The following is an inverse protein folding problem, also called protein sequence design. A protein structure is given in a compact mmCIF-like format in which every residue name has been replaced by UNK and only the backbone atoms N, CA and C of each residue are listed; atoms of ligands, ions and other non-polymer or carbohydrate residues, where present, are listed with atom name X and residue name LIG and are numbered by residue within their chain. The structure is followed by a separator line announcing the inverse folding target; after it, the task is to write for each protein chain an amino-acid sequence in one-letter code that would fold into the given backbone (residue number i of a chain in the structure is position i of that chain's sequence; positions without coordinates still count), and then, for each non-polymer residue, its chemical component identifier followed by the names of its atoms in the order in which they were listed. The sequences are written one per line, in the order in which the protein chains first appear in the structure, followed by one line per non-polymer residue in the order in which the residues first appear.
data_IF_521821100245
#
_entry.id   IF_521821100245
#
_cell.length_a   1.000
_cell.length_b   1.000
_cell.length_c   1.000
_cell.angle_alpha   90.00
_cell.angle_beta   90.00
_cell.angle_gamma   90.00
#
_symmetry.space_group_name_H-M   'P 1'
#
loop_
_entity.id
_entity.type
_entity.pdbx_description
1 polymer ?
#
# COMPACT_ATOMS: atom_id res chain seq x y z
N UNK A 1 -65.67 40.00 51.62
CA UNK A 1 -64.61 40.71 50.56
C UNK A 1 -63.89 39.48 50.35
N UNK A 2 -64.18 38.74 49.36
CA UNK A 2 -63.64 37.66 48.42
C UNK A 2 -62.48 38.04 47.37
N UNK A 3 -61.22 37.79 48.04
CA UNK A 3 -60.15 37.70 46.75
C UNK A 3 -60.40 36.91 45.63
N UNK A 4 -60.37 37.24 44.62
CA UNK A 4 -60.14 36.30 43.74
C UNK A 4 -58.58 36.53 42.86
N UNK A 5 -58.00 35.39 42.89
CA UNK A 5 -56.35 35.29 42.31
C UNK A 5 -56.96 34.96 41.30
N UNK A 6 -56.67 35.73 40.01
CA UNK A 6 -56.44 35.12 39.00
C UNK A 6 -55.12 34.61 38.52
N UNK A 7 -54.90 33.27 38.21
CA UNK A 7 -54.43 32.53 37.88
C UNK A 7 -53.67 32.55 35.90
N UNK A 8 -52.72 33.28 35.81
CA UNK A 8 -52.05 33.31 34.37
C UNK A 8 -51.33 32.63 33.65
N UNK A 9 -51.92 31.32 33.27
CA UNK A 9 -51.71 30.38 32.17
C UNK A 9 -51.03 31.02 31.63
N UNK A 10 -49.37 31.09 31.40
CA UNK A 10 -48.58 31.20 30.38
C UNK A 10 -48.50 29.98 29.78
N UNK A 11 -49.14 30.01 28.33
CA UNK A 11 -48.59 29.11 27.19
C UNK A 11 -47.22 29.03 26.68
N UNK A 12 -46.44 28.45 27.46
CA UNK A 12 -44.89 28.38 26.67
C UNK A 12 -45.21 27.78 24.93
N UNK A 13 -45.73 28.56 24.20
CA UNK A 13 -45.46 27.71 22.65
C UNK A 13 -44.06 27.19 22.64
N UNK A 14 -43.77 26.00 22.83
CA UNK A 14 -42.68 25.49 22.15
C UNK A 14 -42.78 25.51 20.33
N UNK A 15 -41.95 26.73 20.11
CA UNK A 15 -41.92 26.37 18.61
C UNK A 15 -41.12 25.24 18.36
N UNK A 16 -41.21 24.14 17.49
CA UNK A 16 -40.47 23.51 17.06
C UNK A 16 -39.65 24.15 16.56
N UNK A 17 -38.30 23.28 16.67
CA UNK A 17 -37.07 23.94 16.10
C UNK A 17 -37.24 23.07 14.46
N UNK A 18 -37.92 23.79 13.74
CA UNK A 18 -37.93 23.16 11.98
C UNK A 18 -36.47 23.12 11.74
N UNK A 19 -35.59 21.67 11.31
CA UNK A 19 -34.63 21.49 10.85
C UNK A 19 -34.93 22.17 9.61
N UNK A 20 -34.39 23.35 9.25
CA UNK A 20 -34.37 23.99 7.75
C UNK A 20 -34.54 22.55 7.01
N UNK A 21 -35.77 22.38 5.94
CA UNK A 21 -35.77 21.02 5.15
C UNK A 21 -35.36 22.26 4.00
N UNK A 22 -34.26 21.73 2.98
CA UNK A 22 -34.14 22.28 1.62
C UNK A 22 -35.55 21.90 0.76
N UNK A 23 -36.12 20.82 0.88
CA UNK A 23 -37.00 20.16 -0.07
C UNK A 23 -37.71 18.94 0.88
N UNK A 24 -39.32 18.69 0.55
CA UNK A 24 -39.56 17.53 1.14
C UNK A 24 -40.42 16.82 -0.72
N UNK A 25 -40.02 15.54 -0.46
CA UNK A 25 -40.40 14.50 -1.32
C UNK A 25 -41.47 13.10 -1.05
N UNK A 26 -42.20 13.53 -1.16
CA UNK A 26 -43.80 12.38 -0.72
C UNK A 26 -43.29 12.64 0.19
N UNK A 27 -43.52 13.80 1.59
CA UNK A 27 -43.33 13.89 2.79
C UNK A 27 -42.55 13.20 3.75
N UNK A 28 -41.06 13.05 3.03
CA UNK A 28 -39.69 12.42 3.83
C UNK A 28 -38.65 13.88 3.18
N UNK A 29 -38.41 15.01 3.96
CA UNK A 29 -37.76 15.86 4.18
C UNK A 29 -36.20 15.51 3.82
N UNK A 30 -35.76 16.28 3.26
CA UNK A 30 -34.45 16.58 2.88
C UNK A 30 -33.80 17.53 4.04
N UNK A 31 -32.99 17.35 4.86
CA UNK A 31 -32.36 18.49 5.22
C UNK A 31 -31.34 19.56 5.03
N UNK A 32 -30.95 20.57 5.39
CA UNK A 32 -30.15 21.57 5.11
C UNK A 32 -28.58 20.61 5.79
N UNK A 33 -29.06 20.45 6.51
CA UNK A 33 -27.41 19.22 7.24
C UNK A 33 -27.22 18.43 6.34
N UNK A 34 -28.00 17.32 5.68
CA UNK A 34 -27.55 16.64 4.52
C UNK A 34 -27.10 17.43 3.27
N UNK A 35 -27.79 18.21 2.97
CA UNK A 35 -27.21 19.39 2.10
C UNK A 35 -25.86 19.71 1.95
N UNK A 36 -25.53 20.75 3.62
CA UNK A 36 -24.44 20.75 3.57
C UNK A 36 -23.28 20.05 3.69
N UNK A 37 -23.70 18.60 3.85
CA UNK A 37 -22.29 17.58 4.26
C UNK A 37 -22.41 17.06 2.87
N UNK A 38 -23.43 17.53 1.87
CA UNK A 38 -22.97 16.49 0.25
C UNK A 38 -22.13 17.33 -0.31
N UNK A 39 -22.09 18.41 0.12
CA UNK A 39 -21.83 20.07 -0.49
C UNK A 39 -20.11 19.69 -0.12
N UNK A 40 -19.71 19.74 1.35
CA UNK A 40 -18.69 19.56 1.63
C UNK A 40 -17.91 18.09 1.31
N UNK A 41 -18.38 16.74 1.03
CA UNK A 41 -17.82 15.79 0.11
C UNK A 41 -17.29 16.20 -0.83
N UNK A 42 -18.49 16.90 -2.24
CA UNK A 42 -17.97 17.47 -2.98
C UNK A 42 -16.33 18.37 -3.29
N UNK A 43 -16.48 19.52 -2.10
CA UNK A 43 -15.83 20.40 -1.83
C UNK A 43 -14.43 19.68 -1.76
N UNK A 44 -14.66 18.57 -0.42
CA UNK A 44 -13.06 17.79 -0.67
C UNK A 44 -12.43 16.96 -1.41
N UNK A 45 -13.50 16.71 -2.82
CA UNK A 45 -12.98 16.51 -4.03
C UNK A 45 -12.77 17.45 -5.03
N UNK A 46 -12.52 18.60 -4.80
CA UNK A 46 -11.84 19.87 -5.45
C UNK A 46 -13.29 20.48 -6.29
N UNK A 47 -14.86 20.66 -6.01
CA UNK A 47 -15.26 21.56 -6.04
C UNK A 47 -15.38 22.71 -5.43
N UNK A 48 -16.00 23.50 -5.81
CA UNK A 48 -15.84 24.80 -5.85
C UNK A 48 -17.28 25.09 -4.90
N UNK A 49 -17.30 25.41 -3.26
CA UNK A 49 -18.21 25.89 -2.73
C UNK A 49 -19.29 27.14 -3.76
N UNK A 50 -20.33 27.12 -3.96
CA UNK A 50 -21.33 27.87 -4.95
C UNK A 50 -22.68 28.10 -4.56
N UNK A 51 -23.90 29.20 -4.91
CA UNK A 51 -24.88 29.07 -4.86
C UNK A 51 -25.63 28.05 -6.05
N UNK A 52 -24.78 27.96 -7.33
CA UNK A 52 -24.99 26.72 -8.25
C UNK A 52 -24.89 25.78 -7.39
N UNK A 53 -23.70 25.42 -7.37
CA UNK A 53 -23.21 23.99 -6.92
C UNK A 53 -24.06 23.55 -5.53
N UNK A 54 -25.13 24.32 -4.27
CA UNK A 54 -25.76 23.78 -3.60
C UNK A 54 -27.10 23.64 -4.33
N UNK A 55 -27.61 24.34 -5.36
CA UNK A 55 -28.71 24.03 -6.28
C UNK A 55 -28.77 22.90 -7.15
N UNK A 56 -27.53 22.72 -7.40
CA UNK A 56 -27.17 21.29 -8.23
C UNK A 56 -27.28 20.37 -7.09
N UNK A 57 -26.90 20.31 -6.06
CA UNK A 57 -26.57 19.16 -5.24
C UNK A 57 -28.51 18.84 -4.61
N UNK A 58 -28.85 20.08 -4.14
CA UNK A 58 -30.33 20.12 -4.20
C UNK A 58 -31.07 19.38 -4.60
N UNK A 59 -31.00 19.22 -6.11
CA UNK A 59 -31.50 18.64 -7.48
C UNK A 59 -31.66 17.32 -7.39
N UNK A 60 -30.39 17.04 -6.84
CA UNK A 60 -29.40 15.63 -6.99
C UNK A 60 -30.47 15.33 -5.81
N UNK A 61 -30.25 15.52 -4.84
CA UNK A 61 -30.59 14.95 -3.82
C UNK A 61 -32.25 14.66 -3.81
N UNK A 62 -33.06 15.50 -4.24
CA UNK A 62 -34.19 15.56 -4.69
C UNK A 62 -34.03 14.41 -5.73
N UNK A 63 -33.92 14.30 -6.81
CA UNK A 63 -34.23 13.24 -8.00
C UNK A 63 -33.28 11.87 -7.42
N UNK A 64 -32.66 11.50 -6.25
CA UNK A 64 -32.36 10.18 -5.49
C UNK A 64 -33.47 9.60 -4.74
N UNK A 65 -33.58 10.80 -3.85
CA UNK A 65 -35.29 10.63 -3.02
C UNK A 65 -36.32 9.67 -3.77
N UNK A 66 -36.51 11.11 -5.03
CA UNK A 66 -37.93 9.79 -5.60
C UNK A 66 -37.05 8.59 -6.24
N UNK A 67 -36.01 8.03 -6.80
CA UNK A 67 -35.38 6.57 -6.61
C UNK A 67 -35.76 5.73 -6.03
N UNK A 68 -35.39 6.11 -4.91
CA UNK A 68 -34.91 5.49 -3.19
C UNK A 68 -36.14 5.20 -3.02
N UNK A 69 -37.52 5.88 -2.76
CA UNK A 69 -38.67 5.64 -2.78
C UNK A 69 -39.31 4.83 -3.52
N UNK A 70 -39.36 4.75 -5.15
CA UNK A 70 -39.61 3.85 -6.10
C UNK A 70 -39.34 2.55 -5.98
N UNK A 71 -38.20 2.52 -5.29
CA UNK A 71 -37.45 1.17 -5.49
C UNK A 71 -37.53 0.60 -3.91
N UNK A 72 -38.13 1.29 -3.28
CA UNK A 72 -38.85 1.05 -1.72
C UNK A 72 -40.05 0.45 -1.51
N UNK A 73 -40.74 0.98 -1.93
CA UNK A 73 -42.29 0.74 -2.68
C UNK A 73 -42.35 -0.68 -4.11
N UNK A 74 -41.47 -0.63 -4.97
CA UNK A 74 -41.24 -2.14 -5.32
C UNK A 74 -40.77 -2.58 -5.25
N UNK A 75 -40.13 -2.70 -4.03
CA UNK A 75 -39.65 -3.84 -3.40
C UNK A 75 -38.14 -4.11 -3.24
N UNK A 76 -37.41 -3.66 -4.23
CA UNK A 76 -36.31 -3.55 -4.54
C UNK A 76 -35.24 -3.79 -3.65
N UNK A 77 -35.52 -2.55 -2.67
CA UNK A 77 -34.95 -2.95 -1.35
C UNK A 77 -35.25 -4.21 -0.70
N UNK A 78 -35.97 -5.12 -0.87
CA UNK A 78 -35.94 -6.37 0.02
C UNK A 78 -35.48 -7.20 -0.86
N UNK A 79 -34.67 -7.08 -1.75
CA UNK A 79 -34.37 -8.14 -2.47
C UNK A 79 -32.82 -8.91 -1.66
N UNK A 80 -33.00 -9.89 -1.43
CA UNK A 80 -31.68 -10.65 -0.86
C UNK A 80 -30.17 -9.91 -1.27
N UNK A 81 -30.09 -10.05 -2.26
CA UNK A 81 -28.81 -9.37 -3.56
C UNK A 81 -28.98 -8.15 -2.66
N UNK A 82 -29.85 -7.56 -2.90
CA UNK A 82 -29.50 -5.76 -2.36
C UNK A 82 -29.18 -5.47 -1.37
N UNK A 83 -30.18 -5.97 -0.37
CA UNK A 83 -29.77 -6.23 1.51
C UNK A 83 -28.45 -6.76 1.63
N UNK A 84 -27.43 -7.73 0.97
CA UNK A 84 -26.90 -8.48 0.93
C UNK A 84 -25.18 -6.85 0.78
N UNK A 85 -25.61 -6.32 -0.61
CA UNK A 85 -24.93 -5.56 -1.15
C UNK A 85 -25.07 -4.13 -0.22
N UNK A 86 -25.72 -3.65 0.54
CA UNK A 86 -25.88 -2.74 1.39
C UNK A 86 -25.54 -2.92 2.94
N UNK A 87 -25.56 -4.34 3.43
CA UNK A 87 -24.85 -4.61 4.50
C UNK A 87 -23.28 -5.35 4.39
N UNK A 88 -22.90 -5.45 3.22
CA UNK A 88 -21.43 -4.69 3.15
C UNK A 88 -20.89 -3.78 2.79
N UNK A 89 -21.79 -2.83 1.90
CA UNK A 89 -21.48 -1.71 1.92
C UNK A 89 -21.58 -0.27 3.36
N UNK A 90 -22.16 -0.77 3.99
CA UNK A 90 -22.30 -0.34 5.49
C UNK A 90 -20.65 -0.77 6.38
N UNK A 91 -20.82 -2.42 6.42
CA UNK A 91 -19.51 -3.01 6.91
C UNK A 91 -18.34 -1.85 6.38
N UNK A 92 -18.21 -1.92 5.31
CA UNK A 92 -16.54 -1.30 4.16
C UNK A 92 -16.41 0.21 4.72
N UNK A 93 -18.02 0.67 4.63
CA UNK A 93 -17.74 2.44 5.49
C UNK A 93 -17.63 2.12 7.46
N UNK A 94 -18.22 1.20 7.95
CA UNK A 94 -17.68 1.78 9.61
C UNK A 94 -16.14 0.99 9.67
N UNK A 95 -15.61 0.04 8.78
CA UNK A 95 -14.13 -0.36 8.86
C UNK A 95 -13.40 0.91 8.71
N UNK A 96 -13.63 1.52 6.92
CA UNK A 96 -12.83 2.42 6.99
C UNK A 96 -12.40 3.54 7.95
N UNK A 97 -13.70 4.30 8.50
CA UNK A 97 -14.09 5.06 9.51
C UNK A 97 -12.86 4.66 10.47
N UNK A 98 -13.64 3.49 11.26
CA UNK A 98 -12.66 2.96 12.96
C UNK A 98 -11.54 2.99 12.55
N UNK A 99 -10.55 2.80 11.17
CA UNK A 99 -9.14 2.60 10.76
C UNK A 99 -8.62 4.25 10.73
N UNK A 100 -9.39 5.16 10.20
CA UNK A 100 -9.12 6.04 10.10
C UNK A 100 -9.00 6.82 11.43
N UNK A 101 -10.51 7.00 12.16
CA UNK A 101 -10.46 7.82 13.68
C UNK A 101 -8.72 6.75 14.22
N UNK A 102 -8.75 5.71 14.17
CA UNK A 102 -7.79 5.20 15.02
C UNK A 102 -6.43 5.54 14.85
N UNK A 103 -5.79 5.90 12.96
CA UNK A 103 -4.46 6.48 12.75
C UNK A 103 -5.10 8.20 13.66
N UNK A 104 -6.24 8.35 13.33
CA UNK A 104 -5.79 10.02 13.76
C UNK A 104 -5.86 10.43 15.19
N UNK A 105 -5.80 9.24 15.95
CA UNK A 105 -5.49 8.80 17.31
C UNK A 105 -4.57 8.61 17.55
N UNK A 106 -3.61 7.33 16.77
CA UNK A 106 -2.55 7.19 17.32
C UNK A 106 -1.41 7.45 15.86
N UNK A 107 -1.54 8.96 15.92
CA UNK A 107 -0.19 9.23 13.93
C UNK A 107 0.94 8.62 14.57
N UNK A 108 1.62 8.66 13.51
CA UNK A 108 3.36 7.90 13.43
C UNK A 108 4.21 9.21 13.62
N UNK A 109 4.98 9.32 14.59
CA UNK A 109 5.55 10.17 15.38
C UNK A 109 6.89 10.59 14.32
N UNK A 110 7.46 11.53 14.17
CA UNK A 110 8.83 11.57 13.72
C UNK A 110 10.09 10.89 14.53
N UNK A 111 9.46 10.89 15.69
CA UNK A 111 10.90 9.99 16.80
C UNK A 111 10.63 8.40 15.99
N UNK A 112 9.08 8.17 15.97
CA UNK A 112 9.00 6.55 15.87
C UNK A 112 9.69 6.44 14.30
N UNK A 113 9.40 7.31 13.28
CA UNK A 113 10.30 7.21 12.12
C UNK A 113 11.49 7.54 12.16
N UNK A 114 12.56 7.79 12.65
CA UNK A 114 13.92 8.10 12.94
C UNK A 114 14.13 6.63 13.69
N UNK A 115 13.50 6.25 14.72
CA UNK A 115 13.50 4.89 15.17
C UNK A 115 13.88 3.72 14.43
N UNK A 116 12.48 3.85 13.40
CA UNK A 116 12.86 2.85 12.62
C UNK A 116 13.67 3.04 11.58
N UNK A 117 14.10 4.19 10.67
CA UNK A 117 14.96 4.42 9.69
C UNK A 117 16.38 4.10 10.48
N UNK A 118 16.90 4.43 11.53
CA UNK A 118 18.11 4.30 12.35
C UNK A 118 18.15 2.47 13.14
N UNK A 119 17.44 1.85 12.90
CA UNK A 119 16.93 0.57 12.74
C UNK A 119 17.52 -0.17 11.63
N UNK A 120 16.61 -0.08 10.88
CA UNK A 120 17.41 -0.31 9.05
C UNK A 120 18.07 0.29 8.45
N UNK A 121 18.87 0.93 8.94
CA UNK A 121 20.27 1.49 8.35
C UNK A 121 21.69 0.60 9.27
N UNK A 122 21.13 0.53 11.18
CA UNK A 122 21.72 -0.82 11.36
C UNK A 122 21.80 -2.10 11.12
N UNK A 123 20.60 -2.37 10.60
CA UNK A 123 20.37 -3.66 9.66
C UNK A 123 21.02 -4.18 8.63
N UNK A 124 21.27 -2.92 7.91
CA UNK A 124 22.01 -3.08 6.81
C UNK A 124 23.51 -2.56 6.65
N UNK A 125 24.05 -1.75 7.89
CA UNK A 125 25.14 -1.86 7.97
C UNK A 125 26.29 -2.22 7.93
N UNK A 126 27.06 -2.89 7.23
CA UNK A 126 28.02 -3.26 6.69
C UNK A 126 27.80 -4.93 5.54
N UNK A 127 26.53 -4.56 5.72
CA UNK A 127 26.32 -5.55 4.10
C UNK A 127 27.00 -5.16 2.79
N UNK A 128 27.16 -6.13 2.34
CA UNK A 128 27.71 -5.43 0.53
C UNK A 128 27.18 -5.82 -0.75
N UNK A 129 27.12 -5.26 -1.26
CA UNK A 129 27.00 -5.45 -2.71
C UNK A 129 27.77 -5.59 -3.61
N UNK A 130 27.58 -6.78 -5.12
CA UNK A 130 28.14 -6.78 -5.31
C UNK A 130 27.88 -6.85 -6.71
N UNK A 131 29.35 -6.52 -8.32
CA UNK A 131 28.64 -6.25 -9.24
C UNK A 131 29.37 -7.91 -9.84
N UNK A 132 28.30 -8.66 -10.39
CA UNK A 132 28.50 -10.05 -10.84
C UNK A 132 28.16 -9.92 -12.67
N UNK A 133 29.31 -10.63 -12.89
CA UNK A 133 28.60 -11.61 -14.03
C UNK A 133 29.03 -12.68 -14.09
N UNK A 134 27.89 -13.46 -14.82
CA UNK A 134 27.86 -14.73 -14.90
C UNK A 134 27.91 -15.78 -16.07
N UNK A 135 28.31 -16.76 -16.64
CA UNK A 135 27.54 -17.33 -17.99
C UNK A 135 27.05 -18.90 -17.06
N UNK A 136 25.95 -18.75 -17.62
CA UNK A 136 24.73 -20.24 -17.10
C UNK A 136 24.97 -21.47 -18.26
N UNK A 137 25.51 -22.46 -18.10
CA UNK A 137 25.29 -23.64 -19.26
C UNK A 137 24.81 -24.90 -18.34
N UNK A 138 23.93 -25.69 -19.32
CA UNK A 138 23.67 -26.62 -18.80
C UNK A 138 24.67 -27.91 -17.81
N UNK A 139 25.70 -28.19 -18.46
CA UNK A 139 26.60 -29.35 -18.16
C UNK A 139 27.52 -28.59 -17.50
N UNK A 140 28.28 -29.41 -16.82
CA UNK A 140 29.43 -29.29 -16.04
C UNK A 140 30.72 -29.08 -16.66
N UNK A 141 30.56 -29.98 -17.51
CA UNK A 141 31.82 -30.08 -18.67
C UNK A 141 32.10 -29.07 -19.63
N UNK A 142 31.04 -29.02 -20.21
CA UNK A 142 30.99 -27.29 -20.70
C UNK A 142 31.22 -25.88 -19.75
N UNK A 143 30.99 -26.18 -18.62
CA UNK A 143 31.08 -24.83 -17.69
C UNK A 143 32.87 -25.06 -17.63
N UNK A 144 33.39 -26.07 -16.90
CA UNK A 144 34.74 -26.65 -16.82
C UNK A 144 35.68 -26.03 -17.89
N UNK A 145 35.25 -26.36 -19.62
CA UNK A 145 36.09 -25.81 -20.39
C UNK A 145 35.63 -24.20 -21.09
N UNK A 146 34.86 -23.69 -20.78
CA UNK A 146 34.74 -22.28 -21.02
C UNK A 146 36.18 -21.94 -19.72
N UNK A 147 35.79 -21.97 -18.44
CA UNK A 147 36.16 -21.49 -17.11
C UNK A 147 38.04 -21.81 -17.49
N UNK A 148 38.77 -22.93 -18.12
CA UNK A 148 39.90 -22.96 -18.17
C UNK A 148 40.20 -22.14 -19.32
N UNK A 149 38.90 -21.63 -20.38
CA UNK A 149 39.61 -20.32 -21.35
C UNK A 149 39.65 -19.55 -20.86
N UNK A 150 38.79 -19.02 -19.59
CA UNK A 150 38.99 -17.23 -18.73
C UNK A 150 40.25 -17.70 -18.56
N UNK A 151 40.56 -18.63 -16.92
CA UNK A 151 41.43 -18.33 -16.55
C UNK A 151 42.69 -18.52 -17.24
N UNK A 152 42.60 -18.96 -18.24
CA UNK A 152 44.16 -18.96 -19.53
C UNK A 152 43.72 -18.04 -20.19
N UNK A 153 43.18 -16.85 -19.98
CA UNK A 153 43.03 -15.38 -21.27
C UNK A 153 43.01 -15.21 -22.48
N UNK A 154 42.70 -17.07 -22.96
CA UNK A 154 42.39 -17.57 -24.48
C UNK A 154 40.78 -16.44 -24.68
N UNK A 155 39.92 -16.35 -23.70
CA UNK A 155 38.68 -15.45 -24.46
C UNK A 155 38.66 -14.61 -23.48
N UNK A 156 37.84 -13.30 -23.70
CA UNK A 156 37.46 -12.56 -23.12
C UNK A 156 35.90 -13.30 -22.30
N UNK A 157 35.51 -12.90 -20.80
CA UNK A 157 34.27 -13.37 -20.13
C UNK A 157 33.00 -12.61 -21.19
N UNK A 158 32.79 -11.14 -21.30
CA UNK A 158 31.76 -11.14 -22.47
C UNK A 158 31.23 -11.46 -23.38
N UNK A 159 31.89 -12.03 -24.22
CA UNK A 159 32.10 -13.18 -25.75
C UNK A 159 31.81 -14.43 -25.64
N UNK A 160 32.23 -15.40 -24.16
CA UNK A 160 31.68 -16.40 -23.96
C UNK A 160 30.59 -16.37 -23.10
N UNK A 161 30.21 -15.11 -22.82
CA UNK A 161 28.56 -15.33 -21.90
C UNK A 161 27.72 -14.77 -22.99
N UNK A 162 28.05 -13.89 -24.76
CA UNK A 162 26.97 -13.67 -25.10
C UNK A 162 26.90 -15.03 -26.41
N UNK A 163 28.15 -16.15 -26.51
CA UNK A 163 28.25 -17.24 -27.47
C UNK A 163 27.46 -18.63 -26.57
N UNK A 164 27.03 -18.34 -25.42
CA UNK A 164 27.30 -19.79 -24.74
C UNK A 164 26.45 -19.76 -23.92
N UNK A 165 26.13 -18.43 -23.12
CA UNK A 165 25.08 -18.61 -21.46
C UNK A 165 23.77 -18.78 -21.90
N UNK A 166 23.06 -19.34 -21.28
CA UNK A 166 21.98 -20.30 -21.44
C UNK A 166 20.71 -19.01 -20.31
N UNK A 167 21.08 -17.56 -20.20
CA UNK A 167 20.76 -16.46 -18.93
C UNK A 167 20.35 -15.66 -19.86
N UNK A 168 18.55 -15.73 -20.43
CA UNK A 168 18.55 -14.42 -21.28
C UNK A 168 18.28 -13.20 -20.85
N UNK A 169 18.77 -12.87 -19.71
CA UNK A 169 18.23 -11.65 -18.61
C UNK A 169 20.05 -11.11 -19.20
N UNK A 170 20.64 -11.68 -18.85
CA UNK A 170 22.54 -11.11 -18.66
C UNK A 170 23.24 -11.63 -19.93
N UNK A 171 22.97 -12.63 -20.79
CA UNK A 171 24.07 -13.20 -21.58
C UNK A 171 24.24 -11.84 -23.46
N UNK A 172 23.67 -11.32 -23.34
CA UNK A 172 23.64 -10.28 -24.79
C UNK A 172 24.37 -8.92 -23.85
N UNK A 173 24.50 -9.13 -22.65
CA UNK A 173 24.63 -7.94 -21.56
C UNK A 173 26.29 -8.51 -20.86
N UNK A 174 26.65 -9.64 -21.86
CA UNK A 174 28.70 -10.23 -21.61
C UNK A 174 28.40 -10.64 -19.89
N UNK A 175 26.77 -11.60 -19.58
CA UNK A 175 26.60 -12.13 -18.51
C UNK A 175 26.63 -11.15 -17.38
N UNK A 176 26.60 -9.31 -17.57
CA UNK A 176 26.41 -8.64 -16.25
C UNK A 176 24.76 -8.59 -15.61
N UNK A 177 25.24 -8.97 -14.28
CA UNK A 177 24.19 -8.97 -13.08
C UNK A 177 23.59 -7.62 -12.99
N UNK A 178 24.68 -6.86 -12.76
CA UNK A 178 24.61 -5.39 -12.45
C UNK A 178 24.43 -5.85 -10.97
N UNK A 179 24.55 -4.55 -9.90
CA UNK A 179 24.64 -4.14 -8.47
C UNK A 179 23.68 -5.54 -7.44
N UNK A 180 24.08 -5.68 -7.15
CA UNK A 180 22.99 -6.59 -6.22
C UNK A 180 23.34 -7.01 -4.75
N UNK A 181 22.81 -7.48 -4.01
CA UNK A 181 23.09 -7.54 -2.66
C UNK A 181 23.11 -9.27 -2.42
N UNK A 182 24.12 -10.43 -2.04
CA UNK A 182 23.81 -11.91 -2.21
C UNK A 182 22.93 -12.65 -1.94
N UNK A 183 21.54 -11.60 -1.27
CA UNK A 183 20.43 -12.67 -1.09
C UNK A 183 19.12 -12.40 -2.33
N UNK A 184 20.09 -11.61 -3.25
CA UNK A 184 19.09 -11.78 -4.84
C UNK A 184 19.49 -13.08 -5.21
N UNK A 185 20.33 -14.01 -5.07
CA UNK A 185 20.75 -15.07 -5.74
C UNK A 185 20.35 -15.98 -5.06
N UNK A 186 20.28 -17.51 -5.26
CA UNK A 186 20.06 -18.61 -4.78
C UNK A 186 21.17 -18.87 -3.85
N UNK A 187 21.22 -19.69 -3.41
CA UNK A 187 22.19 -20.15 -2.42
C UNK A 187 23.48 -20.37 -2.32
N UNK A 188 23.57 -21.44 -3.36
CA UNK A 188 24.73 -22.14 -3.99
C UNK A 188 25.46 -20.84 -4.77
N UNK A 189 24.85 -19.88 -5.57
CA UNK A 189 25.82 -18.95 -5.85
C UNK A 189 25.58 -17.87 -5.31
N UNK A 190 25.37 -17.43 -4.11
CA UNK A 190 25.29 -16.40 -3.64
C UNK A 190 26.23 -16.81 -2.46
N UNK A 191 26.51 -17.87 -1.93
CA UNK A 191 27.97 -18.79 -1.23
C UNK A 191 28.92 -18.10 -2.03
N UNK A 192 28.82 -18.19 -3.70
CA UNK A 192 30.39 -18.43 -4.26
C UNK A 192 30.62 -17.06 -4.41
N UNK A 193 29.48 -15.82 -4.93
CA UNK A 193 29.76 -14.61 -4.58
C UNK A 193 30.31 -14.00 -3.48
N UNK A 194 30.37 -14.06 -1.86
CA UNK A 194 30.37 -13.71 -1.39
C UNK A 194 31.87 -14.10 -0.78
N UNK A 195 32.21 -15.28 -1.55
CA UNK A 195 33.76 -15.26 -1.10
C UNK A 195 35.02 -15.03 -2.20
N UNK A 196 34.46 -14.83 -3.14
CA UNK A 196 34.92 -13.64 -4.24
C UNK A 196 35.35 -12.31 -3.86
N UNK A 197 36.65 -11.86 -4.18
CA UNK A 197 36.96 -10.63 -4.42
C UNK A 197 36.78 -10.11 -5.75
N UNK A 198 36.89 -8.16 -5.47
CA UNK A 198 36.78 -7.81 -6.56
C UNK A 198 37.77 -8.17 -7.53
N UNK A 199 37.79 -8.57 -8.81
CA UNK A 199 38.22 -8.71 -10.28
C UNK A 199 38.49 -10.29 -10.03
N UNK A 200 37.83 -11.47 -9.20
CA UNK A 200 37.93 -12.60 -9.24
C UNK A 200 37.12 -13.46 -9.84
N UNK A 201 37.41 -14.34 -10.54
CA UNK A 201 36.82 -15.49 -11.15
C UNK A 201 36.28 -16.86 -10.25
N UNK A 202 35.58 -17.39 -10.13
CA UNK A 202 35.05 -18.92 -9.12
C UNK A 202 36.52 -19.85 -9.58
N UNK A 203 36.93 -20.46 -8.53
CA UNK A 203 37.70 -21.68 -9.03
C UNK A 203 37.17 -22.85 -9.72
N UNK A 204 36.03 -23.13 -9.21
CA UNK A 204 35.26 -24.29 -9.76
C UNK A 204 33.75 -23.58 -10.25
N UNK A 205 32.81 -24.57 -11.45
CA UNK A 205 31.98 -23.90 -11.69
C UNK A 205 30.75 -24.23 -10.53
N UNK A 206 30.17 -23.39 -10.40
CA UNK A 206 28.95 -23.25 -9.37
C UNK A 206 27.76 -24.21 -9.95
N UNK A 207 27.13 -25.36 -9.02
CA UNK A 207 25.88 -25.87 -9.44
C UNK A 207 24.64 -25.42 -8.86
N UNK A 208 23.30 -24.62 -9.75
CA UNK A 208 22.71 -24.45 -9.06
C UNK A 208 20.74 -25.53 -9.45
N UNK A 209 19.96 -24.90 -9.51
CA UNK A 209 18.96 -25.31 -9.97
C UNK A 209 18.85 -25.02 -11.14
N UNK A 210 19.05 -23.74 -11.73
CA UNK A 210 19.42 -23.79 -13.49
C UNK A 210 20.27 -24.57 -14.11
N UNK A 211 21.39 -24.97 -13.82
CA UNK A 211 22.82 -25.46 -14.29
C UNK A 211 23.40 -25.19 -13.96
N UNK A 212 24.78 -25.25 -14.54
CA UNK A 212 26.21 -24.78 -14.15
C UNK A 212 26.86 -23.08 -14.12
N UNK A 213 26.94 -22.49 -13.43
CA UNK A 213 27.42 -21.55 -13.80
C UNK A 213 29.09 -20.99 -13.64
N UNK A 214 29.45 -19.83 -14.47
CA UNK A 214 30.56 -19.60 -14.39
C UNK A 214 30.39 -18.43 -13.67
N UNK A 215 30.91 -17.42 -12.32
CA UNK A 215 30.88 -16.76 -11.61
C UNK A 215 32.16 -15.66 -11.77
N UNK A 216 31.89 -14.53 -11.83
CA UNK A 216 32.69 -13.34 -11.63
C UNK A 216 32.13 -11.92 -10.71
N UNK A 217 33.22 -11.63 -9.81
CA UNK A 217 33.21 -10.70 -9.46
C UNK A 217 33.75 -9.59 -10.04
N UNK A 218 32.98 -8.66 -10.29
CA UNK A 218 33.85 -7.31 -10.82
C UNK A 218 34.67 -6.15 -10.15
N UNK A 219 33.25 -6.06 -9.04
CA UNK A 219 33.86 -5.11 -8.12
C UNK A 219 32.66 -5.06 -6.62
N UNK A 220 32.76 -4.30 -5.61
CA UNK A 220 32.29 -4.73 -4.24
C UNK A 220 32.15 -3.05 -3.63
N UNK A 221 30.76 -3.17 -3.38
CA UNK A 221 30.40 -1.50 -2.03
C UNK A 221 30.09 -1.89 -0.99
N UNK A 222 30.06 -1.23 0.24
CA UNK A 222 28.97 -0.95 1.14
C UNK A 222 28.03 -0.94 0.65
N UNK A 223 26.55 -1.33 0.94
CA UNK A 223 25.14 -1.02 0.69
C UNK A 223 25.06 0.90 1.12
N UNK A 224 24.95 1.26 0.33
CA UNK A 224 24.93 2.61 0.73
C UNK A 224 23.17 2.72 1.03
N UNK A 225 23.09 3.17 2.17
CA UNK A 225 21.51 3.44 2.93
C UNK A 225 20.91 5.02 2.67
N UNK A 226 19.80 4.89 2.24
CA UNK A 226 19.51 6.41 1.19
C UNK A 226 19.63 7.22 2.61
N UNK A 227 19.22 8.88 2.28
CA UNK A 227 19.08 9.55 3.46
C UNK A 227 17.87 9.82 4.07
N UNK A 228 17.35 9.92 4.99
CA UNK A 228 15.68 10.00 5.74
C UNK A 228 15.04 10.42 5.09
N UNK A 229 15.47 11.53 4.55
CA UNK A 229 14.50 12.47 3.71
C UNK A 229 13.82 11.62 2.67
N UNK A 230 14.68 10.86 1.87
CA UNK A 230 14.31 10.21 0.25
C UNK A 230 13.36 9.18 0.88
N UNK A 231 13.73 8.45 1.70
CA UNK A 231 12.49 7.41 2.52
C UNK A 231 11.49 8.02 3.33
N UNK A 232 11.52 8.65 3.56
CA UNK A 232 10.93 9.26 4.79
C UNK A 232 9.51 8.91 4.58
N UNK A 233 8.46 9.21 3.79
CA UNK A 233 7.12 9.13 3.33
C UNK A 233 7.06 7.45 3.25
N UNK A 234 7.94 7.02 2.44
CA UNK A 234 7.90 5.44 2.65
C UNK A 234 7.72 4.43 4.05
N UNK A 235 8.30 5.15 4.57
CA UNK A 235 8.83 5.06 5.98
C UNK A 235 7.71 5.33 7.12
N UNK A 236 7.06 6.44 6.83
CA UNK A 236 5.93 6.45 7.34
C UNK A 236 4.35 5.94 6.91
N UNK A 237 3.81 5.62 5.78
CA UNK A 237 3.42 4.36 5.30
C UNK A 237 3.67 3.16 5.41
N UNK A 238 4.72 2.64 5.86
CA UNK A 238 5.21 1.40 6.59
C UNK A 238 4.74 0.99 7.74
N UNK A 239 4.98 2.60 8.76
CA UNK A 239 4.55 2.56 9.95
C UNK A 239 2.64 2.60 10.32
N UNK A 240 2.27 3.32 9.65
CA UNK A 240 0.63 3.39 9.66
C UNK A 240 0.04 1.80 8.96
N UNK A 241 0.78 1.60 7.89
CA UNK A 241 0.43 -0.09 7.56
C UNK A 241 0.59 -1.12 8.79
N UNK A 242 1.83 -1.08 9.74
CA UNK A 242 2.23 -1.69 10.66
C UNK A 242 0.98 -1.36 12.12
N UNK A 243 0.99 -0.25 11.96
CA UNK A 243 -0.03 0.63 13.58
C UNK A 243 -1.44 -0.05 13.06
N UNK A 244 -2.13 -0.37 11.70
CA UNK A 244 -3.22 -0.86 11.63
C UNK A 244 -3.04 -2.41 11.54
N UNK A 245 -2.15 -3.17 11.19
CA UNK A 245 -1.96 -4.48 11.35
C UNK A 245 -1.93 -4.85 13.10
N UNK A 246 -1.49 -4.21 13.67
CA UNK A 246 -1.15 -4.33 15.65
C UNK A 246 -2.81 -3.97 16.01
N UNK A 247 -3.29 -3.01 15.46
CA UNK A 247 -4.85 -2.67 16.03
C UNK A 247 -5.78 -4.13 15.16
N UNK A 248 -5.81 -4.14 14.52
CA UNK A 248 -6.54 -5.71 13.92
C UNK A 248 -6.11 -6.72 15.08
N UNK A 249 -4.85 -6.96 14.74
CA UNK A 249 -4.52 -8.26 15.71
C UNK A 249 -4.84 -8.14 17.12
N UNK A 250 -5.36 -6.40 17.42
CA UNK A 250 -5.50 -6.80 18.72
C UNK A 250 -6.99 -7.03 19.44
N UNK A 251 -7.75 -6.41 18.08
CA UNK A 251 -9.38 -6.46 17.88
C UNK A 251 -9.59 -7.72 17.56
N UNK A 252 -9.02 -8.77 17.33
CA UNK A 252 -9.06 -10.02 17.06
C UNK A 252 -8.56 -11.26 18.24
N UNK A 253 -7.84 -10.81 19.25
CA UNK A 253 -7.36 -11.12 19.82
C UNK A 253 -8.04 -11.02 21.42
N UNK A 254 -9.43 -9.73 21.07
CA UNK A 254 -10.02 -9.47 22.19
C UNK A 254 -11.47 -10.04 21.69
N UNK A 255 -11.68 -10.17 20.92
CA UNK A 255 -12.60 -11.29 20.05
C UNK A 255 -13.12 -12.50 20.72
N UNK A 256 -14.13 -13.16 20.83
CA UNK A 256 -14.71 -14.32 20.91
C UNK A 256 -15.00 -15.01 19.59
N UNK A 257 -14.32 -15.90 19.38
CA UNK A 257 -14.50 -16.42 17.68
C UNK A 257 -14.85 -17.99 17.97
N UNK A 258 -15.88 -18.16 17.62
CA UNK A 258 -16.59 -19.43 17.63
C UNK A 258 -16.39 -20.44 16.28
#
# INVERSE_FOLDING_TARGET
MKRIVMLAAACVIAVPAFAQNVATVNGKAISQKSLDQFVKLLVSQGATDSPQLREQVKQEMINRQVFVQAAEAGGIAKQADVQTEIELARQGILVRALMADYLAKHPVSDAKVTAEYEKIKKEQAGKMEYKVRHILVEDEKTANDLLAQLKSNKAKFDDLAKKNSKDPGSAEKGGDLGWAPPTNYVQPFAQAVTQLKKGQLVDKPVQTQFGWHIIMVDDTRPVEFPPLDQVRTQLEEMLRQQTLADYQKELREKAKIQ
#
